data_IF_462702280974
#
_entry.id   IF_462702280974
#
_cell.length_a   1.000
_cell.length_b   1.000
_cell.length_c   1.000
_cell.angle_alpha   90.00
_cell.angle_beta   90.00
_cell.angle_gamma   90.00
#
_symmetry.space_group_name_H-M   'P 1'
#
loop_
_entity.id
_entity.type
_entity.pdbx_description
1 polymer ?
#
# COMPACT_ATOMS: atom_id res chain seq x y z
N UNK A 1 13.30 -3.57 -8.65
CA UNK A 1 14.44 -4.40 -8.48
C UNK A 1 14.99 -5.26 -6.92
N UNK A 2 14.95 -6.43 -6.43
CA UNK A 2 14.59 -6.68 -4.71
C UNK A 2 16.23 -6.02 -4.44
N UNK A 3 16.24 -6.07 -3.06
CA UNK A 3 17.21 -5.65 -2.61
C UNK A 3 18.15 -6.45 -2.52
N UNK A 4 17.96 -7.55 -2.59
CA UNK A 4 19.47 -8.70 -2.79
C UNK A 4 20.07 -8.15 -4.26
N UNK A 5 19.56 -8.79 -4.98
CA UNK A 5 20.29 -7.63 -6.33
C UNK A 5 20.91 -6.66 -6.17
N UNK A 6 20.24 -5.59 -5.27
CA UNK A 6 21.31 -4.16 -5.01
C UNK A 6 21.91 -4.69 -4.25
N UNK A 7 22.39 -4.83 -3.46
CA UNK A 7 22.99 -5.14 -2.35
C UNK A 7 24.44 -6.05 -3.05
N UNK A 8 24.00 -7.24 -4.23
CA UNK A 8 25.09 -8.17 -4.80
C UNK A 8 25.47 -7.55 -6.02
N UNK A 9 25.20 -5.95 -6.85
CA UNK A 9 25.46 -5.73 -7.92
C UNK A 9 24.88 -6.55 -9.04
N UNK A 10 24.01 -7.17 -8.84
CA UNK A 10 22.98 -8.52 -9.84
C UNK A 10 21.93 -7.59 -10.44
N UNK A 11 21.70 -8.25 -11.43
CA UNK A 11 20.11 -8.10 -12.12
C UNK A 11 19.17 -8.59 -11.92
N UNK A 12 17.74 -8.24 -11.46
CA UNK A 12 17.20 -9.18 -10.88
C UNK A 12 17.10 -10.59 -11.35
N UNK A 13 16.78 -10.74 -12.16
CA UNK A 13 17.13 -11.92 -12.88
C UNK A 13 18.49 -13.32 -12.68
N UNK A 14 20.00 -12.22 -12.22
CA UNK A 14 20.56 -13.38 -11.44
C UNK A 14 20.73 -13.44 -9.99
N UNK A 15 19.97 -12.30 -9.59
CA UNK A 15 19.74 -12.65 -8.26
C UNK A 15 18.56 -13.30 -7.79
N UNK A 16 17.88 -13.68 -8.65
CA UNK A 16 16.58 -14.70 -8.75
C UNK A 16 17.13 -16.13 -8.83
N UNK A 17 18.04 -16.45 -9.78
CA UNK A 17 18.84 -17.78 -10.25
C UNK A 17 19.63 -18.73 -9.12
N UNK A 18 20.43 -16.70 -8.36
CA UNK A 18 21.09 -17.37 -7.23
C UNK A 18 20.40 -17.66 -6.17
N UNK A 19 19.47 -16.78 -5.54
CA UNK A 19 18.60 -17.49 -4.85
C UNK A 19 17.97 -18.96 -4.88
N UNK A 20 17.41 -19.14 -6.06
CA UNK A 20 16.61 -20.30 -6.30
C UNK A 20 17.64 -21.38 -5.88
N UNK A 21 18.79 -21.15 -6.60
CA UNK A 21 20.24 -22.14 -6.73
C UNK A 21 20.35 -22.32 -4.93
N UNK A 22 20.18 -21.32 -4.27
CA UNK A 22 20.88 -21.52 -2.48
C UNK A 22 19.08 -22.11 -2.15
N UNK A 23 18.37 -21.98 -2.43
CA UNK A 23 16.96 -22.46 -1.62
C UNK A 23 16.48 -23.69 -2.22
N UNK A 24 17.10 -24.54 -2.66
CA UNK A 24 16.53 -26.12 -3.11
C UNK A 24 15.24 -26.04 -3.98
N UNK A 25 14.56 -24.40 -3.78
CA UNK A 25 13.54 -24.78 -4.18
C UNK A 25 12.73 -25.29 -5.76
N UNK A 26 12.89 -26.21 -5.81
CA UNK A 26 12.39 -26.61 -7.51
C UNK A 26 11.34 -26.05 -8.12
N UNK A 27 11.52 -25.32 -9.10
CA UNK A 27 10.83 -25.68 -10.34
C UNK A 27 9.41 -25.09 -10.45
N UNK A 28 9.50 -23.93 -10.10
CA UNK A 28 7.93 -23.75 -10.87
C UNK A 28 7.74 -23.02 -12.39
N UNK A 29 7.83 -23.24 -13.26
CA UNK A 29 7.49 -23.21 -14.48
C UNK A 29 7.44 -21.11 -14.52
N UNK A 30 8.48 -20.33 -14.94
CA UNK A 30 7.90 -19.16 -15.21
C UNK A 30 7.42 -19.55 -16.87
N UNK A 31 6.23 -19.69 -16.68
CA UNK A 31 4.95 -19.23 -17.87
C UNK A 31 5.02 -17.49 -18.03
N UNK A 32 5.95 -17.26 -19.55
CA UNK A 32 5.97 -15.94 -19.61
C UNK A 32 4.24 -15.73 -19.70
N UNK A 33 3.60 -14.54 -18.74
CA UNK A 33 2.35 -14.36 -18.70
C UNK A 33 2.61 -13.20 -19.83
N UNK A 34 1.87 -13.75 -21.02
CA UNK A 34 1.15 -12.75 -22.36
C UNK A 34 0.47 -12.03 -21.99
N UNK A 35 0.00 -10.78 -21.37
CA UNK A 35 -1.18 -10.36 -20.92
C UNK A 35 -0.59 -9.14 -22.34
N UNK A 36 -1.01 -9.29 -23.61
CA UNK A 36 -1.30 -8.06 -24.08
C UNK A 36 -2.41 -6.91 -23.51
N UNK A 37 -1.91 -6.69 -22.46
CA UNK A 37 -2.19 -5.28 -21.65
C UNK A 37 -1.34 -3.75 -22.11
N UNK A 38 -2.23 -2.99 -22.83
CA UNK A 38 -2.10 -1.69 -23.03
C UNK A 38 -0.84 -1.53 -22.11
N UNK A 39 0.23 -0.86 -22.01
CA UNK A 39 0.74 -0.90 -20.73
C UNK A 39 0.50 0.63 -20.81
N UNK A 40 -0.57 1.25 -20.18
CA UNK A 40 -0.86 2.71 -19.49
C UNK A 40 -0.17 2.61 -18.64
N UNK A 41 0.95 3.90 -18.56
CA UNK A 41 1.69 4.33 -17.57
C UNK A 41 1.48 3.91 -16.10
N UNK A 42 2.04 3.35 -15.28
CA UNK A 42 1.77 3.19 -13.88
C UNK A 42 1.43 4.42 -13.32
N UNK A 43 0.61 4.83 -12.61
CA UNK A 43 0.01 6.53 -11.89
C UNK A 43 1.47 6.97 -11.31
N UNK A 44 1.75 7.87 -11.59
CA UNK A 44 3.25 8.38 -11.18
C UNK A 44 2.86 8.33 -9.26
N UNK A 45 4.41 8.34 -9.09
CA UNK A 45 4.57 8.50 -7.76
C UNK A 45 3.91 9.77 -6.95
N UNK A 46 4.01 10.28 -7.73
CA UNK A 46 4.14 12.04 -7.02
C UNK A 46 2.47 12.22 -6.96
N UNK A 47 1.90 12.03 -8.52
CA UNK A 47 0.29 12.09 -8.44
C UNK A 47 -0.38 11.03 -7.06
N UNK A 48 0.19 9.99 -7.08
CA UNK A 48 -0.58 8.59 -6.37
C UNK A 48 -0.44 9.32 -4.97
N UNK A 49 1.24 10.27 -4.17
CA UNK A 49 0.80 10.62 -2.96
C UNK A 49 0.20 11.73 -2.31
N UNK A 50 -0.03 12.95 -3.73
CA UNK A 50 -0.70 13.62 -3.85
C UNK A 50 -2.31 13.45 -3.34
N UNK A 51 -2.53 12.42 -4.31
CA UNK A 51 -4.30 11.94 -3.89
C UNK A 51 -4.07 11.12 -2.52
N UNK A 52 -3.38 10.48 -2.44
CA UNK A 52 -3.25 9.46 -1.17
C UNK A 52 -3.32 10.66 0.27
N UNK A 53 -2.32 11.53 0.24
CA UNK A 53 -2.21 12.60 1.46
C UNK A 53 -3.57 13.37 1.18
N UNK A 54 -4.01 13.95 0.66
CA UNK A 54 -5.79 14.29 0.21
C UNK A 54 -6.86 13.48 0.80
N UNK A 55 -6.73 11.86 0.32
CA UNK A 55 -7.88 11.30 0.95
C UNK A 55 -7.38 10.87 2.58
N UNK A 56 -6.28 10.89 2.88
CA UNK A 56 -6.01 10.76 4.32
C UNK A 56 -6.54 11.90 5.45
N UNK A 57 -6.28 13.51 4.98
CA UNK A 57 -6.61 14.24 5.29
C UNK A 57 -8.14 14.51 5.25
N UNK A 58 -8.86 13.98 4.64
CA UNK A 58 -10.56 13.94 4.90
C UNK A 58 -11.12 12.51 5.63
N UNK A 59 -10.03 11.65 6.24
CA UNK A 59 -10.77 10.46 6.96
C UNK A 59 -10.35 11.00 8.44
N UNK A 60 -10.96 10.18 9.55
CA UNK A 60 -10.49 10.28 11.17
C UNK A 60 -9.87 8.71 11.47
N UNK A 61 -9.57 8.75 12.29
CA UNK A 61 -8.98 7.59 13.16
C UNK A 61 -10.10 7.28 14.10
N UNK A 62 -10.57 6.24 14.07
CA UNK A 62 -11.59 6.28 15.29
C UNK A 62 -10.92 5.84 16.71
N UNK A 63 -11.14 5.61 17.71
CA UNK A 63 -10.85 5.58 19.13
C UNK A 63 -10.68 4.38 19.22
N UNK A 64 -11.30 3.03 18.65
CA UNK A 64 -10.58 2.19 18.87
C UNK A 64 -9.64 1.71 17.86
N UNK A 65 -9.27 2.25 16.80
CA UNK A 65 -8.26 2.02 15.74
C UNK A 65 -6.99 2.92 16.51
N UNK A 66 -6.66 4.13 17.73
CA UNK A 66 -5.67 4.53 18.25
C UNK A 66 -6.19 3.92 19.61
N UNK A 67 -7.08 3.36 20.00
CA UNK A 67 -6.34 2.18 20.92
C UNK A 67 -5.67 1.08 20.43
N UNK A 68 -5.96 0.58 19.66
CA UNK A 68 -5.02 -0.56 18.99
C UNK A 68 -3.81 -0.27 18.71
N UNK A 69 -3.35 1.09 18.11
CA UNK A 69 -2.14 1.47 17.59
C UNK A 69 -1.06 2.18 19.26
N UNK A 70 -1.81 2.47 19.90
CA UNK A 70 -1.25 2.45 21.53
C UNK A 70 -1.04 1.29 22.04
N UNK A 71 -1.89 0.27 22.18
CA UNK A 71 -1.45 -1.28 22.67
C UNK A 71 -0.36 -1.41 22.40
N UNK A 72 -0.21 -1.17 20.98
CA UNK A 72 1.15 -1.50 20.25
C UNK A 72 2.85 -0.68 20.26
N UNK A 73 2.30 0.53 21.55
CA UNK A 73 3.76 1.34 21.54
C UNK A 73 3.91 2.64 20.97
N UNK A 74 2.68 2.62 20.09
CA UNK A 74 3.11 3.93 19.16
C UNK A 74 2.18 4.92 19.87
N UNK A 75 2.59 6.16 20.40
CA UNK A 75 2.15 7.86 20.72
C UNK A 75 1.56 8.62 19.83
N UNK A 76 0.75 9.39 20.31
CA UNK A 76 0.23 10.11 19.33
C UNK A 76 0.37 11.06 18.15
N UNK A 77 1.88 11.67 18.65
CA UNK A 77 2.98 12.16 17.76
C UNK A 77 3.13 11.47 16.66
N UNK A 78 3.35 10.12 16.98
CA UNK A 78 3.89 9.18 15.71
C UNK A 78 2.52 8.76 14.95
N UNK A 79 1.37 8.58 15.29
CA UNK A 79 0.18 8.59 14.69
C UNK A 79 -0.02 9.26 14.44
N UNK A 80 -0.31 10.75 14.27
CA UNK A 80 -0.67 11.40 13.54
C UNK A 80 0.46 11.78 12.11
N UNK A 81 1.79 12.21 12.50
CA UNK A 81 2.62 11.91 11.88
C UNK A 81 2.66 10.66 10.75
N UNK A 82 2.37 9.59 11.08
CA UNK A 82 2.63 8.16 10.15
C UNK A 82 1.05 8.60 8.94
N UNK A 83 0.18 8.92 9.46
CA UNK A 83 -1.29 9.45 8.93
C UNK A 83 -2.03 8.10 8.90
N UNK A 84 -2.05 7.60 10.04
CA UNK A 84 -2.82 6.52 10.04
C UNK A 84 -4.69 6.80 10.27
N UNK A 85 -5.54 6.37 9.71
CA UNK A 85 -6.69 6.69 9.37
C UNK A 85 -7.88 5.33 9.45
N UNK A 86 -8.67 5.70 9.95
CA UNK A 86 -9.59 4.66 9.96
C UNK A 86 -10.35 4.59 8.59
N UNK A 87 -10.86 3.50 7.91
CA UNK A 87 -11.37 2.84 6.40
C UNK A 87 -13.05 3.95 6.57
N UNK A 88 -13.82 3.96 5.84
CA UNK A 88 -15.06 4.26 5.51
C UNK A 88 -15.49 3.07 5.74
N UNK A 89 -16.99 2.77 6.34
CA UNK A 89 -17.30 2.14 7.09
C UNK A 89 -18.49 1.98 6.00
N UNK A 90 -19.29 2.57 5.88
CA UNK A 90 -20.54 2.89 4.60
C UNK A 90 -19.84 2.72 3.21
N UNK A 91 -20.53 2.48 2.41
CA UNK A 91 -20.50 2.37 0.79
C UNK A 91 -20.76 3.94 0.71
N UNK A 92 -21.93 4.31 0.73
CA UNK A 92 -22.00 5.83 0.75
C UNK A 92 -20.72 6.97 1.16
N UNK A 93 -20.46 6.14 2.71
CA UNK A 93 -18.85 7.09 2.92
C UNK A 93 -17.83 6.77 1.66
N UNK A 94 -17.52 5.61 1.31
CA UNK A 94 -16.77 5.48 0.36
C UNK A 94 -16.57 5.77 -0.88
N UNK A 95 -18.31 6.30 -1.45
CA UNK A 95 -18.58 6.83 -2.71
C UNK A 95 -18.19 8.72 -2.44
N UNK A 96 -18.84 9.06 -1.11
CA UNK A 96 -18.37 10.34 -1.31
C UNK A 96 -17.66 10.69 -0.65
N UNK A 97 -15.71 10.08 -0.32
CA UNK A 97 -14.51 10.34 -0.37
C UNK A 97 -14.38 10.31 -1.97
N UNK A 98 -14.41 9.44 -2.47
CA UNK A 98 -14.05 8.81 -4.08
C UNK A 98 -14.53 10.42 -4.68
N UNK A 99 -15.76 10.46 -4.44
CA UNK A 99 -16.27 12.21 -5.32
C UNK A 99 -15.46 12.61 -5.59
N UNK A 100 -15.41 13.61 -3.46
CA UNK A 100 -14.68 14.62 -3.44
C UNK A 100 -13.06 14.47 -4.10
N UNK A 101 -12.20 13.42 -4.23
CA UNK A 101 -10.79 13.76 -4.74
C UNK A 101 -10.98 13.48 -5.95
N UNK A 102 -12.14 13.09 -6.83
CA UNK A 102 -12.36 12.83 -8.34
C UNK A 102 -12.34 14.15 -8.72
N UNK A 103 -12.76 15.63 -7.64
CA UNK A 103 -12.58 17.28 -8.17
C UNK A 103 -11.13 17.25 -8.91
N UNK A 104 -10.38 17.04 -7.79
CA UNK A 104 -8.92 17.12 -7.76
C UNK A 104 -7.95 16.52 -8.12
N UNK A 105 -8.25 15.44 -8.62
CA UNK A 105 -7.51 14.08 -8.81
C UNK A 105 -7.84 13.18 -9.68
N UNK A 106 -7.15 12.78 -10.50
CA UNK A 106 -7.64 11.37 -11.60
C UNK A 106 -7.44 10.43 -10.85
N UNK A 107 -8.64 9.57 -10.86
CA UNK A 107 -8.60 8.28 -9.81
C UNK A 107 -8.21 7.11 -10.33
N UNK A 108 -8.30 7.24 -11.84
CA UNK A 108 -8.29 6.01 -13.13
C UNK A 108 -6.51 5.46 -12.95
N UNK A 109 -6.55 4.45 -12.76
CA UNK A 109 -4.89 3.50 -12.24
C UNK A 109 -4.65 3.97 -10.75
N UNK A 110 -5.42 4.79 -10.31
CA UNK A 110 -4.75 4.60 -8.59
C UNK A 110 -5.55 3.59 -7.80
N UNK A 111 -4.53 2.80 -6.93
CA UNK A 111 -5.02 1.46 -6.39
C UNK A 111 -6.08 1.96 -5.02
N UNK A 112 -7.33 1.02 -5.13
CA UNK A 112 -7.99 0.86 -4.42
C UNK A 112 -9.54 1.82 -5.01
N UNK A 113 -9.41 2.45 -6.02
CA UNK A 113 -10.68 3.43 -6.65
C UNK A 113 -10.94 2.76 -7.72
N UNK A 114 -12.13 2.63 -7.83
CA UNK A 114 -12.80 2.02 -8.97
C UNK A 114 -13.94 2.61 -9.41
N UNK A 115 -15.09 1.98 -10.27
CA UNK A 115 -16.25 2.56 -10.78
C UNK A 115 -17.16 1.45 -10.53
N UNK A 116 -18.41 2.09 -9.69
CA UNK A 116 -19.38 1.05 -9.29
C UNK A 116 -20.61 1.92 -9.94
N UNK A 117 -21.19 1.50 -10.79
CA UNK A 117 -22.84 1.84 -11.48
C UNK A 117 -22.34 3.43 -11.80
N UNK A 118 -21.25 3.46 -12.91
CA UNK A 118 -20.88 4.60 -13.36
C UNK A 118 -20.39 5.64 -12.30
N UNK A 119 -19.96 5.38 -10.87
CA UNK A 119 -19.65 6.26 -9.81
C UNK A 119 -18.12 6.00 -9.23
N UNK A 120 -17.62 6.38 -8.97
CA UNK A 120 -16.26 6.21 -8.49
C UNK A 120 -16.70 5.69 -7.23
N UNK A 121 -15.82 5.26 -6.01
CA UNK A 121 -16.25 4.60 -4.80
C UNK A 121 -14.61 4.46 -4.46
N UNK A 122 -14.30 3.63 -3.02
CA UNK A 122 -13.22 3.20 -2.64
C UNK A 122 -13.13 2.13 -2.48
N UNK A 123 -12.54 0.53 -2.55
CA UNK A 123 -12.74 -0.53 -1.84
C UNK A 123 -12.72 -0.88 -0.49
N UNK A 124 -13.95 -1.30 -0.29
CA UNK A 124 -14.13 -1.51 1.13
C UNK A 124 -13.74 -2.70 1.98
N UNK A 125 -13.18 -2.35 3.13
CA UNK A 125 -12.64 -3.18 4.10
C UNK A 125 -12.98 -2.44 5.68
N UNK A 126 -13.60 -3.67 6.41
CA UNK A 126 -13.37 -2.87 8.34
C UNK A 126 -11.73 -3.12 8.58
N UNK A 127 -11.25 -2.21 9.02
CA UNK A 127 -10.47 -1.60 9.88
C UNK A 127 -9.33 -0.47 9.21
N UNK A 128 -8.50 -0.31 9.30
CA UNK A 128 -7.36 1.41 9.30
C UNK A 128 -6.50 0.87 8.19
N UNK A 129 -6.10 2.64 7.88
CA UNK A 129 -5.02 2.12 6.68
C UNK A 129 -4.32 2.97 7.34
N UNK A 130 -3.07 2.19 6.47
CA UNK A 130 -1.50 2.36 6.99
C UNK A 130 -0.58 2.65 5.55
N UNK A 131 -0.21 4.37 5.56
CA UNK A 131 0.64 4.73 4.44
C UNK A 131 1.96 3.74 4.22
N UNK A 132 2.03 3.64 3.37
CA UNK A 132 3.35 2.64 2.57
C UNK A 132 4.11 3.68 2.23
N UNK A 133 5.63 4.53 2.93
CA UNK A 133 6.17 5.07 1.91
C UNK A 133 7.42 5.00 1.25
N UNK A 134 8.43 5.38 0.41
CA UNK A 134 9.75 5.68 -0.01
C UNK A 134 10.45 5.96 1.18
N UNK A 135 11.87 6.18 0.52
CA UNK A 135 12.46 6.90 1.40
C UNK A 135 12.98 8.55 1.24
N UNK A 136 11.79 8.94 0.48
CA UNK A 136 11.44 10.30 0.04
C UNK A 136 10.12 10.89 1.33
N UNK A 137 9.93 9.55 1.41
CA UNK A 137 8.67 9.92 2.76
C UNK A 137 7.07 10.29 1.63
N UNK A 138 7.21 10.02 0.10
CA UNK A 138 6.20 9.30 -0.52
C UNK A 138 5.11 8.78 -0.39
N UNK A 139 4.00 8.91 -0.46
CA UNK A 139 3.51 7.96 -0.36
C UNK A 139 2.64 6.98 -1.24
N UNK A 140 3.55 5.90 -1.28
CA UNK A 140 3.48 4.71 -2.75
C UNK A 140 2.55 3.79 -3.32
N UNK A 141 1.21 3.59 -1.86
CA UNK A 141 0.74 2.85 -1.28
C UNK A 141 -0.20 2.64 -0.10
N UNK A 142 -1.27 2.32 0.50
CA UNK A 142 -1.57 1.94 1.25
C UNK A 142 -2.11 0.16 1.47
N UNK A 143 -1.73 -0.32 3.06
CA UNK A 143 -2.12 -1.01 3.55
C UNK A 143 -3.28 -0.77 4.35
N UNK A 144 -4.00 -1.94 4.37
CA UNK A 144 -5.34 -2.12 5.40
C UNK A 144 -4.84 -3.16 6.12
N UNK A 145 -5.10 -3.00 7.77
CA UNK A 145 -5.12 -3.74 8.66
C UNK A 145 -6.72 -4.07 9.20
N UNK A 146 -6.96 -5.00 8.78
CA UNK A 146 -7.88 -5.67 9.27
C UNK A 146 -8.92 -5.84 10.75
N UNK A 147 -9.66 -5.45 10.86
CA UNK A 147 -10.35 -5.62 12.00
C UNK A 147 -10.53 -7.53 12.36
N UNK A 148 -10.71 -7.41 13.88
CA UNK A 148 -10.94 -9.10 13.97
C UNK A 148 -9.95 -10.23 13.85
N UNK A 149 -10.49 -11.20 13.94
CA UNK A 149 -9.33 -12.71 14.09
C UNK A 149 -9.15 -12.87 11.96
N UNK A 150 -9.16 -11.98 11.03
CA UNK A 150 -8.91 -12.86 10.17
C UNK A 150 -7.73 -13.24 9.73
N UNK A 151 -7.17 -14.39 8.91
CA UNK A 151 -6.77 -15.29 8.55
C UNK A 151 -5.48 -14.35 8.06
N UNK A 152 -5.93 -12.88 7.53
CA UNK A 152 -4.64 -12.12 6.95
C UNK A 152 -4.80 -10.94 7.71
N UNK A 153 -4.57 -10.88 8.54
CA UNK A 153 -4.34 -9.58 9.63
C UNK A 153 -4.25 -8.09 8.43
N UNK A 154 -3.45 -8.05 7.15
CA UNK A 154 -3.07 -7.34 6.23
C UNK A 154 -3.81 -7.53 4.76
N UNK A 155 -3.53 -6.86 4.28
CA UNK A 155 -3.96 -6.56 2.37
C UNK A 155 -3.73 -5.06 2.40
N UNK A 156 -3.19 -4.88 1.41
CA UNK A 156 -3.24 -3.98 0.04
C UNK A 156 -4.57 -2.91 -0.67
N UNK A 157 -4.66 -2.15 0.03
CA UNK A 157 -5.54 -1.26 -0.56
C UNK A 157 -5.47 -1.44 -2.57
N UNK A 158 -6.48 -2.28 -2.53
CA UNK A 158 -6.52 -2.58 -4.25
C UNK A 158 -7.92 -2.64 -4.64
N UNK A 159 -8.10 -2.30 -5.75
CA UNK A 159 -9.13 -2.43 -6.86
C UNK A 159 -8.89 -3.38 -8.18
N UNK A 160 -8.72 -4.66 -8.03
CA UNK A 160 -8.54 -5.56 -9.31
C UNK A 160 -9.35 -5.41 -10.65
N UNK A 161 -8.69 -4.52 -11.72
CA UNK A 161 -9.61 -4.34 -12.79
C UNK A 161 -10.30 -6.10 -13.53
N UNK A 162 -10.17 -6.87 -13.01
CA UNK A 162 -10.52 -8.25 -13.38
C UNK A 162 -12.00 -8.78 -12.69
N UNK A 163 -12.24 -7.45 -11.45
CA UNK A 163 -13.79 -7.20 -10.79
C UNK A 163 -13.90 -5.97 -10.57
N UNK A 164 -12.85 -5.18 -11.13
CA UNK A 164 -13.75 -3.49 -10.67
C UNK A 164 -13.35 -2.91 -11.67
N UNK A 165 -14.20 -2.03 -12.41
CA UNK A 165 -14.28 -1.28 -13.68
C UNK A 165 -13.57 -0.17 -13.18
N UNK A 166 -12.54 0.17 -14.09
CA UNK A 166 -11.51 1.58 -14.03
C UNK A 166 -10.85 0.72 -12.74
N UNK A 167 -10.33 -0.23 -12.47
CA UNK A 167 -9.86 0.01 -11.05
C UNK A 167 -8.43 -0.89 -11.27
N UNK A 168 -7.54 -0.63 -10.05
CA UNK A 168 -5.89 -0.71 -10.52
C UNK A 168 -5.39 -1.70 -9.35
N UNK A 169 -4.37 -2.38 -9.89
CA UNK A 169 -3.74 -3.61 -8.77
C UNK A 169 -3.04 -2.44 -8.22
N UNK A 170 -2.46 -2.85 -6.89
CA UNK A 170 -1.74 -2.39 -6.09
C UNK A 170 -1.07 -3.63 -6.02
N UNK A 171 0.80 -3.12 -6.26
CA UNK A 171 1.53 -3.66 -5.91
C UNK A 171 2.60 -3.98 -4.47
N UNK A 172 3.50 -4.81 -4.53
CA UNK A 172 4.08 -4.88 -3.06
C UNK A 172 5.13 -3.85 -2.87
N UNK A 173 5.01 -2.60 -2.26
CA UNK A 173 5.86 -1.73 -1.94
C UNK A 173 7.02 -2.08 -0.41
N UNK A 174 8.13 -1.50 -0.66
CA UNK A 174 8.90 -0.94 0.66
C UNK A 174 8.36 0.03 1.10
N UNK A 175 7.89 -0.49 2.42
CA UNK A 175 8.08 0.43 3.36
C UNK A 175 9.25 1.10 3.87
N UNK A 176 9.61 2.53 3.79
CA UNK A 176 10.74 3.41 4.69
C UNK A 176 10.04 4.16 5.63
N UNK A 177 10.80 3.77 6.78
CA UNK A 177 10.43 4.55 8.15
C UNK A 177 11.89 5.12 8.98
N UNK A 178 11.91 6.12 9.40
CA UNK A 178 13.30 6.67 10.75
C UNK A 178 13.85 7.40 9.48
N UNK A 179 15.30 7.96 10.45
CA UNK A 179 16.59 8.61 9.70
C UNK A 179 17.14 7.36 8.33
N UNK A 180 16.85 7.92 7.09
CA UNK A 180 17.67 7.03 6.27
C UNK A 180 19.12 8.09 6.24
N UNK A 181 19.60 8.35 6.82
CA UNK A 181 20.91 8.90 6.85
C UNK A 181 21.64 7.79 7.80
N UNK A 182 21.27 7.06 8.69
CA UNK A 182 21.95 6.01 9.44
C UNK A 182 22.56 5.15 8.48
N UNK A 183 23.94 4.80 8.86
CA UNK A 183 24.74 3.75 8.12
C UNK A 183 24.43 2.23 8.40
N UNK A 184 23.16 1.92 9.47
CA UNK A 184 22.34 0.42 9.25
C UNK A 184 21.26 0.34 9.38
N UNK A 185 20.60 0.21 8.81
CA UNK A 185 18.77 -0.69 8.54
C UNK A 185 18.81 -1.92 8.93
N UNK A 186 17.22 -1.83 9.82
CA UNK A 186 16.49 -2.81 9.94
C UNK A 186 15.62 -3.53 9.06
N UNK A 187 15.54 -4.86 8.72
CA UNK A 187 14.26 -4.97 7.81
C UNK A 187 13.13 -5.87 8.93
N UNK A 188 12.04 -5.72 8.52
CA UNK A 188 10.70 -5.58 9.47
C UNK A 188 9.57 -6.30 8.21
N UNK A 189 8.79 -7.43 8.49
CA UNK A 189 7.86 -8.19 8.10
C UNK A 189 6.98 -7.20 7.20
N UNK A 190 7.39 -5.97 8.22
CA UNK A 190 6.07 -4.89 7.46
C UNK A 190 5.95 -3.89 7.90
N UNK A 191 5.08 -2.76 7.43
CA UNK A 191 5.04 -0.82 7.89
C UNK A 191 4.85 -0.65 9.43
N UNK A 192 3.65 -1.10 10.19
CA UNK A 192 3.40 -1.14 10.92
C UNK A 192 4.55 -1.50 12.29
N UNK A 193 5.04 -2.74 12.07
CA UNK A 193 6.56 -3.07 12.75
C UNK A 193 7.84 -2.27 12.70
N UNK A 194 7.90 -1.37 11.29
CA UNK A 194 8.71 -0.92 10.68
C UNK A 194 8.51 0.52 11.94
N UNK A 195 7.42 1.34 11.87
CA UNK A 195 6.91 2.21 12.65
C UNK A 195 7.03 2.37 14.02
N UNK A 196 6.73 1.21 14.64
CA UNK A 196 6.95 0.67 15.82
C UNK A 196 8.72 0.78 16.48
N UNK A 197 9.85 0.20 15.63
CA UNK A 197 10.49 -0.08 15.65
C UNK A 197 11.35 1.38 15.27
N UNK A 198 11.15 2.34 14.66
CA UNK A 198 11.54 3.81 14.18
C UNK A 198 11.70 4.75 15.54
#
# INVERSE_FOLDING_TARGET
MTLYARLNGLTNKEAYLELAAKSNIYKLPLQPSSSNTTSREPYALEQRHAAYSEMLSLLTLSDRHRENLHERGLPDEVIERNGYKSMPETESERRLLASLLACDHELHGLPGFYTKDGTWTLAGANGFLIPVRNKDGLIQGMKIRLDGDAARKYRWLSSRPSRMENGARSYSWIHVTGDTTQKRAYLTEGPLKGDIAS
#
